data_IF_658035123269
#
_entry.id   IF_658035123269
#
_cell.length_a   1.000
_cell.length_b   1.000
_cell.length_c   1.000
_cell.angle_alpha   90.00
_cell.angle_beta   90.00
_cell.angle_gamma   90.00
#
_symmetry.space_group_name_H-M   'P 1'
#
loop_
_entity.id
_entity.type
_entity.pdbx_description
1 polymer ?
#
# COMPACT_ATOMS: atom_id res chain seq x y z
N UNK A 1 -1.95 17.30 4.28
CA UNK A 1 -1.66 16.48 3.46
C UNK A 1 -0.57 16.46 1.98
N UNK A 2 0.74 15.78 1.91
CA UNK A 2 1.74 16.20 0.61
C UNK A 2 1.21 16.37 -0.56
N UNK A 3 1.64 17.07 -1.26
CA UNK A 3 1.82 16.70 -2.55
C UNK A 3 1.47 15.77 -3.19
N UNK A 4 1.86 14.61 -2.96
CA UNK A 4 1.57 13.19 -3.32
C UNK A 4 0.10 12.47 -2.70
N UNK A 5 -0.58 12.98 -1.91
CA UNK A 5 -1.86 12.63 -1.36
C UNK A 5 -1.82 12.14 0.37
N UNK A 6 -2.87 11.60 0.35
CA UNK A 6 -3.56 11.47 2.47
C UNK A 6 -2.33 9.96 2.08
N UNK A 7 -2.95 9.16 1.29
CA UNK A 7 -2.92 8.06 1.06
C UNK A 7 -1.33 7.60 1.23
N UNK A 8 -0.59 8.55 0.56
CA UNK A 8 1.08 8.09 0.79
C UNK A 8 1.85 8.72 2.09
N UNK A 9 0.45 9.78 2.56
CA UNK A 9 1.31 10.17 4.28
C UNK A 9 1.00 9.07 4.62
N UNK A 10 -0.27 8.35 4.94
CA UNK A 10 -0.70 7.00 5.85
C UNK A 10 0.00 5.61 5.76
N UNK A 11 0.14 5.59 4.31
CA UNK A 11 1.75 4.52 4.11
C UNK A 11 2.79 4.62 4.91
N UNK A 12 3.46 6.22 4.74
CA UNK A 12 4.70 6.95 5.43
C UNK A 12 4.64 6.12 6.86
N UNK A 13 3.51 6.44 7.69
CA UNK A 13 2.80 6.67 8.79
C UNK A 13 3.07 5.41 9.33
N UNK A 14 2.72 4.73 8.53
CA UNK A 14 2.41 2.76 8.73
C UNK A 14 4.13 2.63 9.08
N UNK A 15 4.83 2.88 7.69
CA UNK A 15 5.80 2.63 7.75
C UNK A 15 6.97 2.94 8.29
N UNK A 16 6.65 4.39 9.31
CA UNK A 16 7.52 4.33 10.60
C UNK A 16 7.38 4.50 11.68
N UNK A 17 6.43 3.69 11.87
CA UNK A 17 6.08 3.21 13.31
C UNK A 17 6.56 2.12 13.88
N UNK A 18 6.73 1.78 15.15
CA UNK A 18 7.43 0.63 15.77
C UNK A 18 7.02 -0.40 15.63
N UNK A 19 5.75 -0.83 15.01
CA UNK A 19 5.21 -1.86 14.37
C UNK A 19 5.96 -3.11 13.74
N UNK A 20 6.04 -4.47 14.89
CA UNK A 20 6.94 -5.31 13.66
C UNK A 20 6.40 -5.37 12.70
N UNK A 21 4.88 -5.21 11.92
CA UNK A 21 4.93 -5.63 10.57
C UNK A 21 3.98 -4.77 10.45
N UNK A 22 4.03 -3.85 8.87
CA UNK A 22 3.18 -3.21 8.70
C UNK A 22 2.38 -3.39 7.34
N UNK A 23 1.47 -3.88 6.99
CA UNK A 23 0.78 -4.42 5.39
C UNK A 23 -0.13 -3.10 4.85
N UNK A 24 0.06 -2.89 3.69
CA UNK A 24 -0.78 -1.55 2.56
C UNK A 24 -1.52 -2.29 2.13
N UNK A 25 -2.79 -2.08 2.08
CA UNK A 25 -3.19 -2.82 0.87
C UNK A 25 -3.20 -1.91 -0.81
N UNK A 26 -3.12 -2.91 -1.90
CA UNK A 26 -3.01 -2.44 -3.10
C UNK A 26 -3.22 -1.44 -2.90
N UNK A 27 -4.86 -1.27 -3.18
CA UNK A 27 -5.44 0.22 -3.05
C UNK A 27 -5.27 1.28 -2.78
N UNK A 28 -4.40 1.51 -1.72
CA UNK A 28 -4.21 2.68 -1.22
C UNK A 28 -2.53 3.14 -1.90
N UNK A 29 -1.75 2.01 -2.35
CA UNK A 29 -0.42 2.04 -3.35
C UNK A 29 -0.95 2.73 -4.39
N UNK A 30 -2.22 2.25 -5.29
CA UNK A 30 -2.92 2.64 -6.05
C UNK A 30 -3.28 3.90 -5.85
N UNK A 31 -3.78 4.37 -5.19
CA UNK A 31 -4.10 5.98 -4.93
C UNK A 31 -5.54 5.78 -4.86
N UNK A 32 -6.39 4.47 -5.22
CA UNK A 32 -7.93 4.63 -5.72
C UNK A 32 -8.94 5.04 -4.47
N UNK A 33 -10.36 5.55 -4.97
CA UNK A 33 -11.21 5.35 -3.82
C UNK A 33 -12.20 4.52 -3.37
N UNK A 34 -13.20 4.96 -2.94
CA UNK A 34 -14.46 3.45 -2.31
C UNK A 34 -14.72 2.77 -3.36
N UNK A 35 -14.76 2.86 -4.60
CA UNK A 35 -14.86 2.25 -6.03
C UNK A 35 -13.82 0.95 -6.07
N UNK A 36 -12.89 1.10 -5.09
CA UNK A 36 -11.68 -0.04 -5.14
C UNK A 36 -12.13 -0.99 -3.81
N UNK A 37 -13.25 -0.67 -3.25
CA UNK A 37 -13.09 -1.51 -1.48
C UNK A 37 -13.32 -2.96 -1.87
N UNK A 38 -12.80 -3.63 -1.19
CA UNK A 38 -12.73 -5.13 -1.55
C UNK A 38 -14.44 -5.39 -0.58
N UNK A 39 -14.76 -4.81 0.49
CA UNK A 39 -16.09 -5.75 1.46
C UNK A 39 -16.49 -4.34 1.71
N UNK A 40 -18.11 -4.24 1.95
CA UNK A 40 -18.51 -2.93 2.37
C UNK A 40 -19.32 -4.05 3.84
N UNK A 41 -18.81 -4.24 5.00
CA UNK A 41 -19.56 -5.03 5.50
C UNK A 41 -21.30 -5.04 5.90
N UNK A 42 -22.10 -6.01 6.37
CA UNK A 42 -23.39 -5.79 6.39
C UNK A 42 -24.01 -5.36 4.62
N UNK A 43 -23.78 -5.66 3.81
CA UNK A 43 -23.97 -5.84 2.30
C UNK A 43 -24.03 -7.19 1.81
N UNK A 44 -25.29 -7.19 1.00
CA UNK A 44 -25.20 -8.75 0.38
C UNK A 44 -24.50 -8.99 -0.84
N UNK A 45 -24.35 -7.51 -1.58
CA UNK A 45 -24.15 -7.85 -2.84
C UNK A 45 -23.01 -6.65 -3.16
N UNK A 46 -22.17 -6.88 -4.31
CA UNK A 46 -21.03 -5.89 -4.53
C UNK A 46 -19.54 -6.38 -3.71
N UNK A 47 -19.65 -7.24 -2.93
CA UNK A 47 -18.38 -7.41 -2.10
C UNK A 47 -17.28 -8.42 -3.21
N UNK A 48 -16.43 -8.35 -2.71
CA UNK A 48 -15.00 -9.40 -3.03
C UNK A 48 -14.68 -9.29 -4.16
N UNK A 49 -15.27 -8.55 -5.13
CA UNK A 49 -15.49 -8.66 -6.74
C UNK A 49 -13.98 -7.61 -7.09
N UNK A 50 -13.37 -6.72 -6.39
CA UNK A 50 -12.42 -5.82 -6.70
C UNK A 50 -11.40 -6.68 -7.25
N UNK A 51 -10.43 -6.41 -8.48
CA UNK A 51 -9.38 -6.79 -9.16
C UNK A 51 -8.44 -5.09 -9.70
N UNK A 52 -7.61 -5.23 -9.71
CA UNK A 52 -6.56 -4.16 -10.21
C UNK A 52 -7.03 -4.59 -11.68
N UNK A 53 -6.65 -3.65 -12.35
CA UNK A 53 -6.33 -4.04 -14.32
C UNK A 53 -5.05 -4.60 -14.88
N UNK A 54 -4.63 -5.12 -15.61
CA UNK A 54 -3.27 -5.00 -15.86
C UNK A 54 -2.43 -3.97 -16.17
N UNK A 55 -1.39 -3.78 -15.82
CA UNK A 55 -0.07 -2.55 -15.75
C UNK A 55 -0.35 -1.58 -14.89
N UNK A 56 -1.48 -2.15 -14.41
CA UNK A 56 -1.60 -0.64 -13.08
C UNK A 56 -0.64 -0.72 -11.90
N UNK A 57 0.45 -2.06 -11.67
CA UNK A 57 1.58 -1.91 -10.87
C UNK A 57 2.68 -2.13 -11.29
N UNK A 58 2.60 -0.84 -11.75
CA UNK A 58 3.91 0.11 -12.55
C UNK A 58 4.87 0.12 -11.75
N UNK A 59 6.54 -0.04 -12.01
CA UNK A 59 7.81 -0.29 -11.71
C UNK A 59 8.21 1.28 -10.86
N UNK A 60 7.50 2.83 -11.19
CA UNK A 60 7.08 3.49 -10.54
C UNK A 60 7.24 3.13 -9.36
N UNK A 61 6.02 2.58 -9.45
CA UNK A 61 5.25 2.55 -7.56
C UNK A 61 6.00 1.50 -6.89
N UNK A 62 6.37 0.35 -7.33
CA UNK A 62 7.23 -0.21 -6.68
C UNK A 62 8.32 -0.13 -6.25
N UNK A 63 9.53 1.03 -6.90
CA UNK A 63 10.72 1.50 -6.91
C UNK A 63 10.18 2.71 -5.54
N UNK A 64 9.12 3.46 -5.54
CA UNK A 64 8.78 4.42 -4.56
C UNK A 64 8.41 3.19 -3.16
N UNK A 65 7.69 2.18 -3.47
CA UNK A 65 7.56 1.57 -1.92
C UNK A 65 8.73 0.51 -1.67
N UNK A 66 9.75 0.40 -2.52
CA UNK A 66 11.12 0.00 -2.41
C UNK A 66 12.19 1.00 -1.51
N UNK A 67 11.89 1.96 -2.37
CA UNK A 67 12.50 3.49 -1.61
C UNK A 67 11.80 3.09 0.20
N UNK A 68 10.99 3.49 0.14
CA UNK A 68 10.33 3.95 1.35
C UNK A 68 10.85 2.70 2.82
N UNK A 69 10.25 1.46 2.09
CA UNK A 69 10.59 0.34 2.80
C UNK A 69 12.08 0.23 3.18
N UNK A 70 12.83 0.44 2.24
CA UNK A 70 14.76 0.96 3.28
C UNK A 70 14.37 1.96 4.11
N UNK A 71 14.28 2.93 3.36
CA UNK A 71 13.94 4.14 4.18
C UNK A 71 13.92 3.94 5.80
N UNK A 72 12.65 3.20 6.29
CA UNK A 72 12.24 2.95 7.04
C UNK A 72 12.76 1.71 8.08
N UNK A 73 13.86 0.93 7.50
CA UNK A 73 14.59 -0.15 8.23
C UNK A 73 13.22 -1.35 7.97
N UNK A 74 13.15 -1.30 6.86
CA UNK A 74 11.67 -2.77 6.98
C UNK A 74 12.09 -4.01 5.58
N UNK A 75 13.27 -3.18 5.01
CA UNK A 75 13.86 -4.19 3.94
C UNK A 75 14.51 -5.58 4.64
N UNK A 76 14.68 -6.57 3.79
CA UNK A 76 15.18 -7.97 4.21
C UNK A 76 16.50 -7.28 4.58
N UNK A 77 17.21 -8.18 5.81
CA UNK A 77 18.19 -7.92 6.22
C UNK A 77 18.87 -8.73 4.96
N UNK A 78 20.40 -8.03 4.40
CA UNK A 78 21.04 -9.32 3.53
C UNK A 78 21.78 -10.34 4.63
N UNK A 79 21.76 -11.46 3.83
CA UNK A 79 21.93 -12.98 4.99
C UNK A 79 23.65 -13.04 4.12
N UNK A 80 24.47 -11.95 4.59
CA UNK A 80 26.40 -12.13 4.30
C UNK A 80 26.40 -12.34 5.71
N UNK A 81 26.44 -14.16 5.53
CA UNK A 81 26.89 -14.85 6.53
C UNK A 81 27.07 -15.90 5.94
#
# INVERSE_FOLDING_TARGET
VSEEGIHWDLIRLALSSIANQAIIPVQDILGLDTDARMNFPSTVEGNWQWRYRPNALSEELANRLKILTHTYGRAPVSSDY
#
